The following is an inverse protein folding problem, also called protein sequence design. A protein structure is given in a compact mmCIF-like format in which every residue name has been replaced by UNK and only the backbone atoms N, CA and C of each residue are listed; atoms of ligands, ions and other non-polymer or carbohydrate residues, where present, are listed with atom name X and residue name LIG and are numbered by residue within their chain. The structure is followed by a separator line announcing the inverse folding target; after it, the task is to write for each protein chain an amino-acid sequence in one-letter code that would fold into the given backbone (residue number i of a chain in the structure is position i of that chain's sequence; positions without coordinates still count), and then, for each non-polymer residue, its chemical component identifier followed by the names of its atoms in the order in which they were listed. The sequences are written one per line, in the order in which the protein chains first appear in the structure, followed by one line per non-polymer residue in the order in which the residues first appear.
data_IF_978279551464
#
_entry.id   IF_978279551464
#
_cell.length_a   1.000
_cell.length_b   1.000
_cell.length_c   1.000
_cell.angle_alpha   90.00
_cell.angle_beta   90.00
_cell.angle_gamma   90.00
#
_symmetry.space_group_name_H-M   'P 1'
#
loop_
_entity.id
_entity.type
_entity.pdbx_description
1 polymer ?
#
# COMPACT_ATOMS: atom_id res chain seq x y z
N UNK A 1 4.09 4.85 -9.32
CA UNK A 1 5.28 4.61 -10.53
C UNK A 1 5.16 4.33 -11.63
N UNK A 2 5.47 4.47 -12.95
CA UNK A 2 5.13 4.89 -14.31
C UNK A 2 6.45 4.13 -14.69
N UNK A 3 6.73 2.72 -15.50
CA UNK A 3 7.91 2.37 -16.56
C UNK A 3 8.71 4.14 -17.12
N UNK A 4 10.06 4.12 -16.26
CA UNK A 4 10.90 4.60 -17.08
C UNK A 4 11.43 6.08 -15.36
N UNK A 5 10.07 6.10 -14.66
CA UNK A 5 10.57 6.76 -13.48
C UNK A 5 11.99 5.85 -12.34
N UNK A 6 12.76 7.10 -12.43
CA UNK A 6 13.68 6.47 -11.71
C UNK A 6 13.95 6.42 -10.49
N UNK A 7 14.27 5.38 -9.42
CA UNK A 7 14.19 4.86 -7.96
C UNK A 7 15.62 4.94 -7.40
N UNK A 8 16.23 5.35 -6.40
CA UNK A 8 16.91 5.64 -5.76
C UNK A 8 16.78 4.48 -4.57
N UNK A 9 18.02 3.48 -4.50
CA UNK A 9 18.04 2.31 -3.30
C UNK A 9 19.23 2.36 -2.93
N UNK A 10 18.93 2.42 -1.49
CA UNK A 10 20.24 2.25 -0.25
C UNK A 10 19.92 1.81 0.59
N UNK A 11 20.62 0.33 0.23
CA UNK A 11 20.42 -0.83 1.72
C UNK A 11 21.45 -0.25 2.90
N UNK A 12 22.38 0.34 2.81
CA UNK A 12 22.90 0.77 3.82
C UNK A 12 21.96 2.11 4.97
N UNK A 13 21.44 2.64 3.68
CA UNK A 13 20.20 3.97 4.76
C UNK A 13 18.91 3.36 4.91
N UNK A 14 18.75 1.96 4.64
CA UNK A 14 17.49 1.02 4.62
C UNK A 14 16.75 2.36 4.06
N UNK A 15 16.72 2.66 2.57
CA UNK A 15 15.78 3.86 1.86
C UNK A 15 15.25 3.56 0.50
N UNK A 16 14.61 4.15 0.29
CA UNK A 16 13.81 3.64 -0.85
C UNK A 16 13.00 4.49 -1.52
N UNK A 17 13.77 5.50 -2.53
CA UNK A 17 13.12 6.80 -3.09
C UNK A 17 12.47 6.61 -4.34
N UNK A 18 11.65 7.38 -4.90
CA UNK A 18 11.14 7.65 -5.98
C UNK A 18 11.61 8.98 -6.36
N UNK A 19 12.46 9.27 -7.45
CA UNK A 19 13.48 10.11 -7.96
C UNK A 19 12.01 11.33 -8.83
N UNK A 20 10.54 11.81 -8.52
CA UNK A 20 9.68 12.38 -9.16
C UNK A 20 9.77 13.21 -8.50
N UNK A 21 9.64 14.31 -9.47
CA UNK A 21 8.92 15.76 -8.09
C UNK A 21 7.84 15.77 -7.77
N UNK A 22 7.96 16.20 -6.53
CA UNK A 22 6.37 16.10 -5.54
C UNK A 22 4.90 16.98 -5.93
N UNK A 23 5.19 17.80 -7.35
CA UNK A 23 4.09 18.26 -8.05
C UNK A 23 3.40 17.35 -8.91
N UNK A 24 4.56 16.58 -9.33
CA UNK A 24 3.67 15.18 -10.49
C UNK A 24 3.38 13.94 -9.68
N UNK A 25 3.85 13.95 -8.66
CA UNK A 25 3.23 12.88 -7.28
C UNK A 25 2.22 13.44 -6.59
N UNK A 26 1.48 14.60 -6.54
CA UNK A 26 0.45 14.75 -6.41
C UNK A 26 -0.60 14.95 -7.43
N UNK A 27 -0.57 15.58 -8.78
CA UNK A 27 -1.41 15.47 -9.59
C UNK A 27 -1.28 13.60 -9.66
N UNK A 28 -0.71 12.86 -9.82
CA UNK A 28 -0.62 11.62 -9.94
C UNK A 28 -1.38 10.60 -8.99
N UNK A 29 -1.15 10.99 -7.49
CA UNK A 29 -1.76 10.86 -6.74
C UNK A 29 -3.67 11.28 -6.52
N UNK A 30 -3.76 12.25 -7.02
CA UNK A 30 -5.18 12.97 -7.67
C UNK A 30 -5.99 12.30 -8.59
N UNK A 31 -5.15 11.94 -9.60
CA UNK A 31 -5.85 10.87 -10.57
C UNK A 31 -5.86 9.22 -10.20
N UNK A 32 -5.40 9.06 -9.04
CA UNK A 32 -5.20 7.29 -8.79
C UNK A 32 -6.62 6.92 -8.13
N UNK A 33 -7.52 5.71 -8.93
CA UNK A 33 -8.53 5.59 -8.61
C UNK A 33 -8.30 4.12 -8.01
N UNK A 34 -8.67 3.20 -6.71
CA UNK A 34 -9.08 2.10 -6.11
C UNK A 34 -9.25 1.01 -7.29
N UNK A 35 -8.64 -0.16 -7.02
CA UNK A 35 -9.51 -0.86 -7.44
C UNK A 35 -10.51 -1.50 -7.06
N UNK A 36 -11.82 -2.06 -7.49
CA UNK A 36 -13.15 -2.73 -7.53
C UNK A 36 -13.11 -3.19 -6.39
N UNK A 37 -13.70 -3.40 -4.79
CA UNK A 37 -13.87 -4.09 -3.78
C UNK A 37 -14.32 -5.20 -4.09
N UNK A 38 -14.35 -6.38 -3.75
CA UNK A 38 -15.20 -7.89 -4.14
C UNK A 38 -16.40 -7.79 -3.52
N UNK A 39 -17.54 -8.38 -4.06
CA UNK A 39 -18.85 -8.35 -3.67
C UNK A 39 -19.18 -8.76 -2.34
N UNK A 40 -18.44 -10.19 -2.30
CA UNK A 40 -19.33 -11.17 -1.17
C UNK A 40 -17.78 -12.27 -0.76
N UNK A 41 -18.29 -12.97 0.04
CA UNK A 41 -17.81 -13.93 0.08
C UNK A 41 -15.86 -13.86 1.37
N UNK A 42 -14.93 -14.68 0.71
CA UNK A 42 -13.50 -14.42 1.44
C UNK A 42 -12.83 -13.83 1.16
N UNK A 43 -12.80 -13.17 -0.37
CA UNK A 43 -12.17 -11.89 -0.84
C UNK A 43 -12.43 -10.55 -0.03
N UNK A 44 -14.31 -10.63 0.05
CA UNK A 44 -14.46 -9.18 0.45
C UNK A 44 -14.37 -9.62 1.81
N UNK A 45 -14.06 -10.70 2.82
CA UNK A 45 -13.77 -10.67 4.35
C UNK A 45 -12.32 -10.26 4.18
N UNK A 46 -11.83 -10.38 3.50
CA UNK A 46 -10.10 -10.05 3.17
C UNK A 46 -9.70 -8.71 2.95
N UNK A 47 -10.67 -8.39 2.20
CA UNK A 47 -10.10 -6.59 1.27
C UNK A 47 -10.86 -5.93 2.70
N UNK A 48 -11.53 -6.18 3.40
CA UNK A 48 -12.67 -5.55 4.64
C UNK A 48 -11.72 -5.74 5.80
N UNK A 49 -10.92 -6.57 6.14
CA UNK A 49 -10.50 -7.12 7.48
C UNK A 49 -8.48 -7.17 7.63
N UNK A 50 -8.00 -7.54 6.19
CA UNK A 50 -6.52 -6.92 6.28
C UNK A 50 -5.81 -6.33 6.71
N UNK A 51 -5.01 -6.14 8.02
CA UNK A 51 -4.15 -5.36 8.17
C UNK A 51 -3.43 -4.92 7.01
N UNK A 52 -2.19 -4.28 7.22
CA UNK A 52 -1.03 -3.80 5.91
C UNK A 52 0.01 -4.83 6.36
N UNK A 53 1.35 -4.68 5.75
CA UNK A 53 2.25 -5.88 5.80
C UNK A 53 2.95 -5.46 6.95
N UNK A 54 3.63 -4.26 7.31
CA UNK A 54 3.96 -3.90 8.61
C UNK A 54 3.51 -4.32 10.05
N UNK A 55 1.84 -4.49 10.02
CA UNK A 55 1.44 -4.97 11.08
C UNK A 55 1.37 -6.32 10.97
N UNK A 56 1.58 -7.35 10.15
CA UNK A 56 1.55 -8.83 9.48
C UNK A 56 1.05 -8.99 8.54
N UNK A 57 0.03 -8.26 8.11
CA UNK A 57 -0.95 -8.89 7.30
C UNK A 57 -2.05 -9.89 7.56
N UNK A 58 -2.34 -9.46 8.88
CA UNK A 58 -2.93 -10.29 9.61
C UNK A 58 -4.63 -9.86 9.21
N UNK A 59 -5.79 -10.92 9.46
CA UNK A 59 -6.94 -10.08 10.05
C UNK A 59 -7.31 -9.34 11.20
N UNK A 60 -7.77 -8.21 11.11
CA UNK A 60 -8.04 -7.23 12.23
C UNK A 60 -8.83 -8.43 13.33
N UNK A 61 -10.16 -8.61 12.97
CA UNK A 61 -10.59 -9.53 14.25
C UNK A 61 -10.04 -11.01 14.56
N UNK A 62 -8.63 -11.68 14.20
CA UNK A 62 -8.20 -12.23 14.77
C UNK A 62 -7.27 -11.79 15.83
N UNK A 63 -6.83 -10.77 15.58
CA UNK A 63 -5.77 -10.31 16.43
C UNK A 63 -6.40 -10.57 18.33
N UNK A 64 -5.45 -11.13 19.43
CA UNK A 64 -5.97 -10.89 20.36
C UNK A 64 -6.42 -10.09 21.23
N UNK A 65 -7.08 -9.80 22.23
CA UNK A 65 -7.72 -8.54 22.65
C UNK A 65 -6.80 -7.86 23.69
N UNK A 66 -6.23 -7.15 23.46
CA UNK A 66 -5.03 -5.96 24.79
C UNK A 66 -3.48 -6.18 23.87
N UNK A 67 -3.06 -6.37 23.02
CA UNK A 67 -1.57 -5.87 22.94
C UNK A 67 -1.68 -4.54 21.25
#
# INVERSE_FOLDING_TARGET
AQTGDRIRLSVRERRLDLLVPEDELARRRAAWKPAPAPRRGWDKLVHDQVLQAPEGADLAFLRPEGR
#
